data_IF_571147146671
#
_entry.id   IF_571147146671
#
_cell.length_a   1.000
_cell.length_b   1.000
_cell.length_c   1.000
_cell.angle_alpha   90.00
_cell.angle_beta   90.00
_cell.angle_gamma   90.00
#
_symmetry.space_group_name_H-M   'P 1'
#
loop_
_entity.id
_entity.type
_entity.pdbx_description
1 polymer ?
#
# COMPACT_ATOMS: atom_id res chain seq x y z
N UNK A 1 -6.42 9.15 -11.87
CA UNK A 1 -7.18 8.29 -11.59
C UNK A 1 -6.34 6.99 -11.28
N UNK A 2 -6.43 6.05 -10.98
CA UNK A 2 -5.89 5.08 -10.14
C UNK A 2 -5.51 3.86 -11.65
N UNK A 3 -3.92 3.19 -11.70
CA UNK A 3 -3.76 2.80 -12.62
C UNK A 3 -3.81 0.97 -12.45
N UNK A 4 -5.18 0.38 -13.44
CA UNK A 4 -5.52 -0.57 -12.47
C UNK A 4 -4.99 -1.77 -14.08
N UNK A 5 -4.61 -2.82 -13.94
CA UNK A 5 -4.82 -4.22 -15.06
C UNK A 5 -6.04 -5.05 -14.16
N UNK A 6 -6.96 -5.29 -14.89
CA UNK A 6 -8.44 -5.90 -14.77
C UNK A 6 -8.02 -7.48 -15.39
N UNK A 7 -8.08 -7.95 -14.32
CA UNK A 7 -8.30 -9.65 -15.09
C UNK A 7 -9.44 -10.29 -14.67
N UNK A 8 -10.17 -10.75 -15.32
CA UNK A 8 -11.76 -11.43 -15.31
C UNK A 8 -11.60 -12.83 -14.86
N UNK A 9 -12.80 -13.25 -13.77
CA UNK A 9 -12.43 -14.63 -13.36
C UNK A 9 -13.76 -15.38 -13.74
N UNK A 10 -13.46 -17.06 -14.05
CA UNK A 10 -14.66 -17.58 -13.72
C UNK A 10 -14.91 -18.55 -12.92
N UNK A 11 -14.36 -17.92 -11.89
CA UNK A 11 -14.84 -18.57 -10.22
C UNK A 11 -16.16 -17.80 -9.67
N UNK A 12 -16.47 -18.63 -8.55
CA UNK A 12 -17.51 -18.13 -7.77
C UNK A 12 -17.15 -16.61 -7.25
N UNK A 13 -16.37 -16.59 -6.92
CA UNK A 13 -15.54 -15.56 -6.52
C UNK A 13 -14.07 -15.49 -6.98
N UNK A 14 -13.39 -14.10 -6.97
CA UNK A 14 -11.71 -14.17 -7.22
C UNK A 14 -10.78 -14.49 -6.36
N UNK A 15 -11.33 -14.55 -4.95
CA UNK A 15 -10.22 -14.80 -4.31
C UNK A 15 -10.28 -16.62 -3.84
N UNK A 16 -11.75 -17.35 -4.37
CA UNK A 16 -12.28 -18.45 -3.90
C UNK A 16 -10.48 -19.34 -4.34
N UNK A 17 -10.28 -19.04 -5.81
CA UNK A 17 -8.60 -20.03 -6.23
C UNK A 17 -7.74 -19.05 -6.36
N UNK A 18 -7.47 -18.13 -5.59
CA UNK A 18 -6.25 -17.06 -5.21
C UNK A 18 -4.97 -18.04 -6.01
N UNK A 19 -4.52 -19.48 -5.24
CA UNK A 19 -3.80 -20.33 -5.49
C UNK A 19 -3.27 -20.67 -6.84
N UNK A 20 -4.26 -20.55 -7.85
CA UNK A 20 -4.26 -21.02 -9.31
C UNK A 20 -3.49 -19.23 -9.61
N UNK A 21 -3.87 -17.93 -9.01
CA UNK A 21 -3.38 -16.62 -9.61
C UNK A 21 -2.02 -16.48 -8.99
N UNK A 22 -1.70 -16.66 -7.46
CA UNK A 22 -0.49 -16.47 -6.64
C UNK A 22 0.22 -17.80 -6.38
N UNK A 23 1.29 -18.05 -6.63
CA UNK A 23 2.11 -18.97 -5.72
C UNK A 23 2.02 -19.01 -4.04
N UNK A 24 1.27 -20.25 -3.28
CA UNK A 24 0.99 -20.16 -2.43
C UNK A 24 1.86 -19.98 -1.21
N UNK A 25 3.02 -20.36 -1.56
CA UNK A 25 4.37 -20.70 -0.96
C UNK A 25 5.10 -19.20 -1.03
N UNK A 26 4.78 -18.45 -1.74
CA UNK A 26 5.61 -17.12 -1.99
C UNK A 26 4.07 -16.22 -1.16
N UNK A 27 2.60 -16.11 -1.27
CA UNK A 27 2.18 -15.68 -0.39
C UNK A 27 2.34 -15.72 1.26
N UNK A 28 2.46 -17.18 1.61
CA UNK A 28 3.06 -17.43 3.03
C UNK A 28 4.11 -16.75 2.97
N UNK A 29 5.23 -16.38 2.43
CA UNK A 29 6.51 -15.92 3.31
C UNK A 29 6.44 -14.31 3.02
N UNK A 30 5.25 -14.20 2.24
CA UNK A 30 5.19 -12.30 2.08
C UNK A 30 4.50 -12.17 3.62
N UNK A 31 3.64 -12.90 3.64
CA UNK A 31 2.31 -12.61 4.50
C UNK A 31 3.04 -12.48 6.00
N UNK A 32 3.93 -14.00 6.56
CA UNK A 32 4.83 -13.83 7.55
C UNK A 32 5.60 -12.75 7.88
N UNK A 33 6.58 -12.59 6.47
CA UNK A 33 7.25 -11.54 6.86
C UNK A 33 6.85 -9.88 6.79
N UNK A 34 5.66 -9.61 6.42
CA UNK A 34 5.16 -8.56 6.57
C UNK A 34 4.25 -8.43 7.97
N UNK A 35 3.50 -9.84 8.37
CA UNK A 35 2.96 -10.02 9.97
C UNK A 35 4.21 -10.09 11.09
N UNK A 36 5.01 -10.53 10.74
CA UNK A 36 6.74 -10.32 11.93
C UNK A 36 6.77 -8.72 11.67
N UNK A 37 6.89 -7.69 10.81
CA UNK A 37 7.21 -6.36 10.39
C UNK A 37 6.11 -5.49 11.32
N UNK A 38 4.52 -5.76 11.21
CA UNK A 38 4.22 -5.28 11.55
C UNK A 38 4.14 -4.39 13.08
N UNK A 39 4.55 -5.34 13.73
CA UNK A 39 4.55 -5.16 15.24
C UNK A 39 6.20 -4.94 15.84
N UNK A 40 7.40 -5.01 14.85
CA UNK A 40 8.36 -4.52 15.15
C UNK A 40 8.79 -3.50 15.32
N UNK A 41 9.43 -2.75 16.66
CA UNK A 41 9.97 -1.28 17.17
C UNK A 41 10.71 -0.61 16.17
N UNK A 42 11.95 -2.04 15.69
CA UNK A 42 12.93 -1.34 14.83
C UNK A 42 12.53 -1.03 13.31
N UNK A 43 12.61 0.25 12.95
CA UNK A 43 12.33 1.09 11.25
C UNK A 43 13.41 0.07 10.48
N UNK A 44 14.87 0.19 10.74
CA UNK A 44 15.69 -0.70 10.22
C UNK A 44 15.26 -2.12 9.73
N UNK A 45 15.31 -2.59 11.23
CA UNK A 45 15.16 -4.25 10.58
C UNK A 45 13.48 -4.48 10.07
N UNK A 46 12.36 -3.69 10.17
CA UNK A 46 10.91 -3.74 9.75
C UNK A 46 11.40 -3.31 8.07
N UNK A 47 12.29 -2.39 7.36
CA UNK A 47 12.84 -2.12 6.42
C UNK A 47 13.12 -3.21 5.66
N UNK A 48 13.91 -4.00 6.14
CA UNK A 48 14.93 -4.99 5.64
C UNK A 48 13.80 -6.54 5.58
N UNK A 49 13.36 -6.49 6.31
CA UNK A 49 12.04 -7.53 5.99
C UNK A 49 11.20 -7.20 5.32
N UNK A 50 10.70 -6.05 5.03
CA UNK A 50 9.94 -5.98 4.04
C UNK A 50 10.28 -6.00 2.41
N UNK A 51 11.38 -5.51 2.64
CA UNK A 51 12.61 -5.30 0.89
C UNK A 51 12.57 -7.51 0.68
N UNK A 52 12.30 -7.97 1.64
CA UNK A 52 12.55 -9.39 0.81
C UNK A 52 11.23 -10.40 0.02
N UNK A 53 10.16 -9.19 0.70
CA UNK A 53 9.00 -9.45 -0.02
C UNK A 53 8.68 -8.90 -1.31
N UNK A 54 9.96 -8.20 -1.95
CA UNK A 54 10.15 -7.75 -3.25
C UNK A 54 9.68 -6.09 -2.92
N UNK A 55 8.94 -5.48 -2.14
CA UNK A 55 8.32 -4.27 -2.18
C UNK A 55 9.88 -3.19 -2.08
N UNK A 56 9.97 -2.21 -2.90
CA UNK A 56 10.76 -1.04 -3.46
C UNK A 56 10.41 0.23 -1.99
N UNK A 57 11.50 -0.05 -1.19
CA UNK A 57 11.63 1.04 -0.13
C UNK A 57 13.17 1.74 0.04
N UNK A 58 12.95 3.04 -0.18
CA UNK A 58 14.26 3.93 -0.06
C UNK A 58 14.49 4.29 1.03
N UNK A 59 15.71 5.15 1.14
CA UNK A 59 16.07 4.99 2.46
C UNK A 59 15.15 6.27 3.39
N UNK A 60 15.95 6.20 4.48
CA UNK A 60 15.24 7.32 5.88
C UNK A 60 13.02 6.71 5.86
N UNK A 61 12.86 5.99 5.02
CA UNK A 61 11.35 5.50 5.25
C UNK A 61 11.11 5.48 6.39
N UNK A 62 10.14 6.22 7.47
CA UNK A 62 9.71 5.68 8.57
C UNK A 62 8.36 5.01 8.29
N UNK A 63 7.84 3.77 8.90
CA UNK A 63 7.15 3.23 8.73
C UNK A 63 6.47 2.53 10.37
N UNK A 64 5.42 3.32 10.63
CA UNK A 64 4.97 3.08 12.50
C UNK A 64 4.25 1.68 12.73
N UNK A 65 3.84 1.34 13.45
CA UNK A 65 3.63 0.37 14.17
C UNK A 65 2.14 0.19 13.72
N UNK A 66 1.90 -1.23 13.50
CA UNK A 66 0.13 -1.39 13.24
C UNK A 66 0.03 -1.34 11.34
N UNK A 67 1.33 -1.02 10.88
CA UNK A 67 1.12 -1.02 9.34
C UNK A 67 0.80 -2.41 8.63
N UNK A 68 -0.29 -2.60 7.64
CA UNK A 68 -0.13 -3.47 6.82
C UNK A 68 -0.05 -3.12 5.67
N UNK A 69 0.18 -4.06 4.84
CA UNK A 69 1.01 -3.95 3.19
C UNK A 69 0.05 -5.52 2.37
N UNK A 70 -0.11 -5.02 1.61
CA UNK A 70 -0.56 -6.04 0.40
C UNK A 70 0.69 -7.39 0.38
N UNK A 71 0.52 -8.47 0.69
CA UNK A 71 1.06 -9.95 0.69
C UNK A 71 1.02 -10.58 -0.40
N UNK A 72 0.06 -10.30 -1.42
CA UNK A 72 -0.75 -10.91 -2.44
C UNK A 72 0.85 -10.51 -3.77
N UNK A 73 1.12 -9.26 -3.66
CA UNK A 73 1.87 -8.55 -4.95
C UNK A 73 2.08 -6.98 -3.93
N UNK A 74 3.35 -7.64 -3.05
CA UNK A 74 3.87 -6.66 -2.24
C UNK A 74 5.04 -6.02 -3.14
N UNK A 75 5.48 -6.53 -4.33
CA UNK A 75 6.51 -5.97 -5.34
C UNK A 75 6.34 -5.40 -5.92
N UNK A 76 4.70 -4.66 -6.06
CA UNK A 76 4.09 -3.45 -6.77
C UNK A 76 3.98 -1.79 -6.08
N UNK A 77 4.50 -2.15 -4.62
CA UNK A 77 4.70 -0.98 -3.40
C UNK A 77 5.65 -0.49 -3.91
N UNK A 78 5.71 0.64 -3.64
CA UNK A 78 7.07 1.32 -3.55
C UNK A 78 6.58 2.74 -3.01
N UNK A 79 7.87 2.86 -1.92
CA UNK A 79 8.09 3.97 -0.60
C UNK A 79 9.13 4.99 -1.03
N UNK A 80 9.24 6.24 -1.28
CA UNK A 80 10.03 6.99 -1.50
C UNK A 80 10.57 7.57 -0.48
N UNK A 81 11.98 7.68 -0.74
CA UNK A 81 13.02 8.40 0.53
C UNK A 81 12.29 9.81 1.37
N UNK A 82 12.20 9.35 2.44
CA UNK A 82 11.94 10.12 3.90
C UNK A 82 10.38 10.39 3.82
N UNK A 83 9.45 9.29 3.13
CA UNK A 83 8.34 8.79 3.68
C UNK A 83 7.77 8.74 4.93
N UNK A 84 7.00 8.63 5.40
CA UNK A 84 6.37 8.25 6.90
C UNK A 84 4.48 8.03 6.96
N UNK A 85 4.25 6.40 6.92
CA UNK A 85 3.39 5.48 6.73
C UNK A 85 2.86 5.51 8.13
N UNK A 86 1.75 6.32 9.16
CA UNK A 86 1.47 6.46 10.44
C UNK A 86 0.91 4.80 10.59
N UNK A 87 0.55 4.89 12.05
CA UNK A 87 -0.09 3.93 13.05
C UNK A 87 -1.41 3.43 12.69
N UNK A 88 -1.10 2.02 12.20
CA UNK A 88 -2.54 1.14 11.51
C UNK A 88 -3.01 1.71 10.08
N UNK A 89 -1.91 2.18 9.05
CA UNK A 89 -2.35 2.27 8.04
C UNK A 89 -2.55 1.18 7.26
N UNK A 90 -3.07 1.16 5.83
CA UNK A 90 -3.12 0.05 4.79
C UNK A 90 -2.77 0.63 3.64
N UNK A 91 -1.64 0.11 3.17
CA UNK A 91 -1.61 0.19 1.72
C UNK A 91 -1.61 -0.48 0.38
N UNK A 92 -2.53 -1.01 -0.18
CA UNK A 92 -3.27 -2.17 -1.35
C UNK A 92 -2.38 -2.24 -2.63
N UNK A 93 -1.69 -3.55 -3.35
CA UNK A 93 -1.61 -3.37 -4.60
C UNK A 93 -2.66 -4.33 -5.40
N UNK A 94 -3.78 -4.62 -5.22
CA UNK A 94 -4.50 -5.72 -5.28
C UNK A 94 -5.67 -5.34 -4.88
N UNK A 95 -7.14 -5.54 -5.22
CA UNK A 95 -8.65 -6.15 -4.91
C UNK A 95 -9.03 -7.14 -5.77
N UNK A 96 -9.83 -8.15 -4.67
CA UNK A 96 -10.04 -9.29 -5.53
C UNK A 96 -11.39 -8.70 -5.44
N UNK A 97 -12.34 -8.82 -6.49
CA UNK A 97 -14.18 -8.59 -6.70
C UNK A 97 -14.64 -9.91 -7.01
N UNK A 98 -15.79 -10.03 -7.15
CA UNK A 98 -16.70 -10.99 -7.69
C UNK A 98 -16.23 -11.83 -9.08
N UNK A 99 -16.44 -11.51 -9.77
CA UNK A 99 -16.01 -11.66 -11.37
C UNK A 99 -14.92 -11.56 -11.59
N UNK A 100 -13.81 -10.88 -10.91
CA UNK A 100 -12.62 -10.36 -12.03
C UNK A 100 -11.59 -9.97 -10.32
N UNK A 101 -10.47 -9.92 -10.45
CA UNK A 101 -9.47 -9.27 -9.53
C UNK A 101 -8.75 -8.07 -10.61
N UNK A 102 -8.08 -7.10 -9.76
CA UNK A 102 -7.51 -5.97 -10.24
C UNK A 102 -6.50 -6.15 -9.39
N UNK A 103 -5.14 -5.37 -10.28
CA UNK A 103 -3.70 -5.02 -9.65
C UNK A 103 -3.16 -3.87 -10.01
N UNK A 104 -2.29 -2.93 -9.37
CA UNK A 104 -2.10 -1.80 -9.59
C UNK A 104 -0.64 -1.09 -8.88
N UNK A 105 0.34 -0.89 -9.30
CA UNK A 105 1.34 -0.18 -8.19
C UNK A 105 1.01 1.08 -7.74
N UNK A 106 1.00 0.94 -6.69
CA UNK A 106 1.04 1.81 -5.44
C UNK A 106 2.42 2.71 -5.04
N UNK A 107 2.52 3.52 -5.17
CA UNK A 107 3.32 4.53 -4.95
C UNK A 107 3.46 5.35 -3.80
N UNK A 108 4.29 5.54 -2.86
CA UNK A 108 4.80 6.80 -2.17
C UNK A 108 5.46 7.59 -2.14
N UNK A 109 5.22 9.00 -2.81
CA UNK A 109 6.36 9.74 -3.17
C UNK A 109 6.91 10.25 -2.05
N UNK A 110 7.86 11.31 -2.32
CA UNK A 110 9.47 11.34 -1.33
C UNK A 110 8.79 12.71 -0.32
N UNK A 111 8.80 12.51 0.59
CA UNK A 111 8.55 13.48 1.43
C UNK A 111 7.02 13.16 2.10
N UNK A 112 6.24 12.52 1.84
CA UNK A 112 5.23 12.03 2.07
C UNK A 112 4.75 11.65 3.75
N UNK A 113 3.43 12.41 4.17
CA UNK A 113 3.01 11.84 5.37
C UNK A 113 1.38 11.48 4.58
N UNK A 114 1.47 9.99 5.52
CA UNK A 114 0.47 9.33 5.67
C UNK A 114 0.06 9.38 7.00
N UNK A 115 -1.41 9.81 7.38
CA UNK A 115 -2.36 9.72 8.08
C UNK A 115 -2.28 8.38 9.29
N UNK A 116 -2.43 8.43 10.43
CA UNK A 116 -3.13 7.48 11.49
C UNK A 116 -4.11 6.89 10.59
N UNK A 117 -4.37 5.03 10.93
CA UNK A 117 -5.70 4.30 10.19
C UNK A 117 -5.99 5.10 8.41
N UNK A 118 -5.05 5.20 7.76
CA UNK A 118 -5.51 5.70 6.21
C UNK A 118 -5.25 4.11 5.51
N UNK A 119 -6.03 4.26 4.54
CA UNK A 119 -6.23 3.39 3.40
C UNK A 119 -5.49 4.04 2.15
N UNK A 120 -4.82 3.31 1.43
CA UNK A 120 -4.38 3.79 0.07
C UNK A 120 -4.54 2.59 -1.13
N UNK A 121 -5.53 2.66 -1.40
CA UNK A 121 -6.32 1.44 -2.86
C UNK A 121 -4.86 1.27 -4.28
N UNK A 122 -5.35 -0.11 -4.28
CA UNK A 122 -4.28 -0.34 -5.16
C UNK A 122 -4.42 0.42 -6.49
N UNK A 123 -2.92 0.75 -6.95
CA UNK A 123 -3.07 1.90 -7.91
C UNK A 123 -2.93 3.20 -7.75
N UNK A 124 -2.55 3.73 -6.57
CA UNK A 124 -2.55 5.24 -6.62
C UNK A 124 -1.35 5.28 -6.76
N UNK A 125 -1.40 6.84 -6.49
CA UNK A 125 0.27 6.89 -6.70
C UNK A 125 0.18 8.11 -5.99
N UNK A 126 1.16 8.90 -4.46
CA UNK A 126 0.82 10.06 -3.50
C UNK A 126 2.23 10.54 -4.48
N UNK A 127 1.89 11.64 -4.97
CA UNK A 127 3.48 12.54 -5.06
C UNK A 127 3.91 13.32 -4.17
N UNK A 128 5.14 13.39 -4.33
CA UNK A 128 6.25 13.94 -3.30
C UNK A 128 5.55 15.12 -2.39
N UNK A 129 5.74 15.59 -1.51
CA UNK A 129 6.01 16.54 -0.32
C UNK A 129 4.32 16.89 -0.11
N UNK A 130 3.44 15.44 -0.52
CA UNK A 130 2.37 15.56 0.26
C UNK A 130 1.62 14.88 0.89
N UNK A 131 0.27 15.41 1.77
CA UNK A 131 0.05 14.75 3.10
C UNK A 131 -1.11 14.50 2.82
N UNK A 132 -1.86 13.05 3.53
CA UNK A 132 -2.58 12.01 3.92
C UNK A 132 -3.64 12.36 5.19
N UNK A 133 -4.34 13.06 5.32
CA UNK A 133 -4.83 12.90 6.61
C UNK A 133 -5.39 11.55 7.50
N UNK A 134 -5.15 12.28 8.82
CA UNK A 134 -5.54 10.38 9.60
C UNK A 134 -7.47 10.14 9.31
N UNK A 135 -7.20 9.34 9.57
CA UNK A 135 -8.73 8.15 8.91
C UNK A 135 -9.25 8.50 7.23
N UNK A 136 -8.32 8.58 6.29
CA UNK A 136 -8.44 8.66 4.69
C UNK A 136 -8.65 7.59 4.09
N UNK A 137 -9.81 7.64 3.37
CA UNK A 137 -9.54 6.73 1.81
C UNK A 137 -9.14 6.91 0.93
N UNK A 138 -7.63 7.31 0.08
CA UNK A 138 -7.32 7.06 -1.01
C UNK A 138 -8.08 6.54 -2.37
N UNK A 139 -8.58 7.13 -2.79
CA UNK A 139 -9.25 5.66 -3.97
C UNK A 139 -8.76 6.58 -5.40
N UNK A 140 -8.09 8.00 -5.05
CA UNK A 140 -7.42 8.35 -6.37
C UNK A 140 -6.05 9.26 -6.28
N UNK A 141 -4.92 9.36 -7.59
CA UNK A 141 -3.88 10.18 -7.61
C UNK A 141 -3.91 11.00 -6.38
N UNK A 142 -3.05 11.71 -5.59
CA UNK A 142 -2.74 12.81 -4.94
C UNK A 142 -1.61 13.36 -5.75
N UNK A 143 -2.15 14.76 -6.19
CA UNK A 143 -1.09 15.59 -6.15
C UNK A 143 0.16 15.89 -5.81
N UNK A 144 1.36 16.48 -6.09
CA UNK A 144 2.28 17.05 -5.33
C UNK A 144 2.03 18.34 -4.79
N UNK A 145 2.50 18.59 -3.51
CA UNK A 145 2.18 19.60 -2.44
C UNK A 145 0.71 19.84 -1.75
N UNK A 146 0.44 18.92 -2.09
CA UNK A 146 -1.28 18.77 -1.38
C UNK A 146 -1.55 17.94 0.12
N UNK A 147 -2.61 18.63 0.45
CA UNK A 147 -3.17 17.75 1.77
C UNK A 147 -4.62 17.62 1.03
N UNK A 148 -4.82 16.33 1.37
CA UNK A 148 -6.24 15.40 1.08
C UNK A 148 -6.19 14.55 2.34
N UNK A 149 -7.83 14.92 2.40
CA UNK A 149 -7.99 13.94 4.06
C UNK A 149 -9.48 13.80 3.66
N UNK A 150 -10.41 12.49 4.43
CA UNK A 150 -11.52 12.37 4.28
C UNK A 150 -11.66 10.97 3.69
N UNK A 151 -12.73 10.42 3.57
CA UNK A 151 -13.48 8.93 2.93
C UNK A 151 -14.78 9.34 1.97
N UNK A 152 -14.57 9.47 0.71
CA UNK A 152 -12.94 9.37 0.15
C UNK A 152 -12.40 10.62 0.29
N UNK A 153 -11.22 10.18 0.49
CA UNK A 153 -9.77 11.26 0.07
C UNK A 153 -10.81 12.46 -0.47
N UNK A 154 -10.66 14.13 -0.45
CA UNK A 154 -10.51 15.16 -1.31
C UNK A 154 -9.03 15.79 -1.18
N UNK A 155 -9.00 16.79 -2.08
CA UNK A 155 -8.11 17.77 -1.40
C UNK A 155 -8.32 18.70 -0.75
N UNK A 156 -7.90 19.01 -0.03
CA UNK A 156 -8.43 19.66 1.21
C UNK A 156 -7.09 21.35 0.86
N UNK A 157 -6.27 21.37 0.60
CA UNK A 157 -5.36 22.60 0.03
C UNK A 157 -3.98 21.97 -0.59
N UNK A 158 -3.28 23.02 -1.10
CA UNK A 158 -2.28 23.31 -1.98
C UNK A 158 -1.08 24.02 -1.22
N UNK A 159 -0.13 23.29 -0.27
CA UNK A 159 1.22 24.23 0.23
C UNK A 159 1.70 25.22 -1.15
#
# INVERSE_FOLDING_TARGET
>A
MRKLSVFKTSTPNSLSKWHKIRNPFRVALNFTLIFVSKYLPSLALKRFLLRLTGMKIESNVSIATGVSFDFFWPELIELKENSLIGFNSTVLAHEFLIHEYRIGKTVIGKNVLIGVNSTILAGVEIHDNSVVGAMSLVNSDVPKNSFFAGVPAKQIKTF
#
